data_IF_000318547060
#
_entry.id   IF_000318547060
#
_cell.length_a   1.000
_cell.length_b   1.000
_cell.length_c   1.000
_cell.angle_alpha   90.00
_cell.angle_beta   90.00
_cell.angle_gamma   90.00
#
_symmetry.space_group_name_H-M   'P 1'
#
loop_
_entity.id
_entity.type
_entity.pdbx_description
1 polymer ?
#
# COMPACT_ATOMS: atom_id res chain seq x y z
N UNK A 1 -29.87 -31.11 -13.29
CA UNK A 1 -29.91 -29.92 -12.35
C UNK A 1 -28.81 -29.94 -10.94
N UNK A 2 -28.72 -30.89 -10.32
CA UNK A 2 -28.30 -31.01 -9.08
C UNK A 2 -26.52 -30.68 -9.64
N UNK A 3 -26.19 -31.41 -10.14
CA UNK A 3 -24.88 -31.41 -10.50
C UNK A 3 -24.65 -30.12 -10.88
N UNK A 4 -24.95 -29.08 -11.64
CA UNK A 4 -25.01 -27.60 -12.27
C UNK A 4 -24.68 -27.18 -10.63
N UNK A 5 -25.27 -27.48 -9.82
CA UNK A 5 -25.49 -26.57 -8.69
C UNK A 5 -24.36 -26.60 -7.48
N UNK A 6 -23.93 -28.21 -7.53
CA UNK A 6 -22.51 -28.53 -6.97
C UNK A 6 -21.51 -28.05 -7.41
N UNK A 7 -21.29 -28.10 -8.73
CA UNK A 7 -20.18 -27.18 -9.68
C UNK A 7 -20.28 -25.71 -9.31
N UNK A 8 -21.31 -25.30 -9.11
CA UNK A 8 -21.22 -23.30 -9.30
C UNK A 8 -20.76 -23.22 -7.38
N UNK A 9 -21.17 -24.15 -6.55
CA UNK A 9 -20.41 -24.29 -5.47
C UNK A 9 -19.24 -24.07 -4.98
N UNK A 10 -18.72 -24.96 -5.52
CA UNK A 10 -17.35 -25.72 -5.71
C UNK A 10 -16.41 -24.13 -5.96
N UNK A 11 -16.67 -23.61 -6.90
CA UNK A 11 -16.24 -22.33 -7.63
C UNK A 11 -16.29 -20.92 -6.62
N UNK A 12 -17.42 -20.77 -6.05
CA UNK A 12 -17.40 -19.85 -4.68
C UNK A 12 -16.21 -19.90 -3.91
N UNK A 13 -16.37 -21.08 -3.36
CA UNK A 13 -15.43 -21.20 -2.30
C UNK A 13 -14.32 -21.47 -2.96
N UNK A 14 -13.62 -21.28 -3.96
CA UNK A 14 -11.94 -21.10 -4.59
C UNK A 14 -11.55 -19.66 -4.18
N UNK A 15 -12.33 -19.00 -4.64
CA UNK A 15 -12.69 -17.10 -4.67
C UNK A 15 -11.99 -16.33 -3.00
N UNK A 16 -12.88 -17.51 -2.21
CA UNK A 16 -12.06 -17.43 -0.62
C UNK A 16 -10.81 -17.83 -0.27
N UNK A 17 -10.05 -18.34 -1.33
CA UNK A 17 -9.16 -18.72 -0.92
C UNK A 17 -7.84 -18.00 -1.03
N UNK A 18 -7.32 -17.66 -0.07
CA UNK A 18 -5.87 -16.73 0.31
C UNK A 18 -4.55 -16.61 -0.63
N UNK A 19 -5.10 -16.97 -1.90
CA UNK A 19 -3.56 -17.00 -2.76
C UNK A 19 -2.68 -17.90 -2.07
N UNK A 20 -3.17 -19.30 -1.87
CA UNK A 20 -2.55 -19.76 -0.86
C UNK A 20 -0.61 -19.66 -1.72
N UNK A 21 -0.90 -20.68 -3.12
CA UNK A 21 0.31 -20.44 -4.10
C UNK A 21 1.05 -19.24 -3.88
N UNK A 22 0.22 -18.41 -4.52
CA UNK A 22 0.94 -16.87 -5.08
C UNK A 22 1.77 -16.24 -3.38
N UNK A 23 1.35 -16.55 -2.60
CA UNK A 23 1.69 -16.22 -0.95
C UNK A 23 2.81 -16.95 -0.84
N UNK A 24 2.87 -17.88 -0.90
CA UNK A 24 3.98 -19.21 -0.84
C UNK A 24 5.10 -18.71 -1.71
N UNK A 25 4.61 -18.53 -2.99
CA UNK A 25 5.83 -18.43 -3.60
C UNK A 25 6.12 -16.96 -3.65
N UNK A 26 5.82 -16.09 -3.05
CA UNK A 26 6.25 -14.89 -2.68
C UNK A 26 5.66 -13.71 -3.35
N UNK A 27 4.81 -13.58 -4.16
CA UNK A 27 3.46 -12.73 -4.52
C UNK A 27 2.92 -12.22 -3.80
N UNK A 28 3.16 -10.81 -3.70
CA UNK A 28 2.62 -9.63 -2.33
C UNK A 28 0.81 -9.73 -3.24
N UNK A 29 0.19 -10.18 -2.63
CA UNK A 29 -1.03 -10.27 -2.29
C UNK A 29 -1.76 -9.02 -1.14
N UNK A 30 -2.84 -8.81 -0.98
CA UNK A 30 -3.63 -8.34 0.22
C UNK A 30 -4.49 -9.06 0.97
N UNK A 31 -4.37 -10.27 0.78
CA UNK A 31 -5.12 -10.85 1.59
C UNK A 31 -3.90 -12.14 2.16
N UNK A 32 -2.65 -12.51 1.90
CA UNK A 32 -1.21 -13.49 2.05
C UNK A 32 -1.33 -13.26 3.40
N UNK A 33 -1.99 -14.54 4.37
CA UNK A 33 -1.96 -14.44 5.98
C UNK A 33 -0.43 -14.32 6.88
N UNK A 34 -0.40 -13.40 8.04
CA UNK A 34 1.20 -13.87 7.99
C UNK A 34 2.16 -14.95 7.81
N UNK A 35 3.42 -14.63 7.86
CA UNK A 35 4.20 -16.14 7.87
C UNK A 35 4.49 -16.56 6.21
N UNK A 36 3.29 -15.85 5.63
CA UNK A 36 3.86 -16.56 3.77
C UNK A 36 5.02 -15.13 3.47
N UNK A 37 5.75 -16.12 2.47
CA UNK A 37 5.98 -15.08 1.57
C UNK A 37 5.75 -13.99 1.33
N UNK A 38 4.94 -14.33 0.64
CA UNK A 38 3.75 -12.73 0.18
C UNK A 38 3.27 -11.81 0.93
N UNK A 39 3.23 -12.40 2.13
CA UNK A 39 3.14 -11.57 3.61
C UNK A 39 4.38 -10.65 3.74
N UNK A 40 5.31 -11.10 3.50
CA UNK A 40 6.22 -10.48 4.36
C UNK A 40 7.08 -9.49 3.29
N UNK A 41 6.77 -9.86 1.79
CA UNK A 41 7.06 -8.71 1.04
C UNK A 41 6.16 -7.82 0.77
N UNK A 42 4.79 -8.02 0.81
CA UNK A 42 4.07 -6.63 0.90
C UNK A 42 4.49 -5.84 2.31
N UNK A 43 4.44 -6.15 3.42
CA UNK A 43 4.90 -5.38 5.10
C UNK A 43 6.23 -4.60 4.42
N UNK A 44 7.00 -5.57 3.53
CA UNK A 44 8.88 -4.64 3.01
C UNK A 44 8.05 -3.65 2.42
N UNK A 45 7.53 -3.84 1.18
CA UNK A 45 6.80 -2.99 0.02
C UNK A 45 6.35 -1.75 0.71
N UNK A 46 5.30 -1.74 1.61
CA UNK A 46 4.80 -0.44 2.33
C UNK A 46 5.54 -0.32 3.52
N UNK A 47 6.49 -0.39 4.08
CA UNK A 47 7.80 0.20 5.37
C UNK A 47 8.19 1.10 4.30
N UNK A 48 9.32 0.57 3.09
CA UNK A 48 9.42 1.26 2.24
C UNK A 48 8.78 2.37 1.58
N UNK A 49 7.72 2.55 1.09
CA UNK A 49 7.15 2.97 0.79
C UNK A 49 6.32 4.10 1.71
N UNK A 50 6.34 4.04 2.77
CA UNK A 50 5.86 4.65 3.93
C UNK A 50 7.22 5.85 4.53
N UNK A 51 8.53 5.13 4.19
CA UNK A 51 9.47 5.63 5.04
C UNK A 51 9.84 6.79 3.61
N UNK A 52 9.78 6.69 2.44
CA UNK A 52 9.80 6.99 1.14
C UNK A 52 9.04 8.59 1.40
N UNK A 53 7.74 8.03 1.40
CA UNK A 53 6.67 9.13 1.89
C UNK A 53 7.08 10.33 3.08
N UNK A 54 7.43 9.85 3.72
CA UNK A 54 8.02 10.59 4.90
C UNK A 54 8.79 11.20 4.90
N UNK A 55 9.88 10.83 4.21
CA UNK A 55 11.40 11.39 3.86
C UNK A 55 11.21 12.57 2.77
N UNK A 56 10.16 12.54 1.78
CA UNK A 56 9.88 13.52 1.13
C UNK A 56 8.76 15.02 1.71
N UNK A 57 8.01 13.96 2.77
CA UNK A 57 7.15 15.45 3.66
C UNK A 57 7.82 15.91 4.35
N UNK A 58 9.20 15.37 5.04
CA UNK A 58 10.12 15.92 5.97
C UNK A 58 10.66 17.10 5.15
N UNK A 59 11.50 16.59 3.86
CA UNK A 59 12.13 17.50 2.84
C UNK A 59 11.76 18.33 2.20
N UNK A 60 10.03 18.80 2.05
CA UNK A 60 9.27 19.60 1.67
C UNK A 60 8.88 20.43 2.71
N UNK A 61 8.45 19.73 4.05
CA UNK A 61 8.64 21.14 5.00
C UNK A 61 9.95 21.74 5.24
N UNK A 62 11.37 20.80 5.38
CA UNK A 62 12.45 21.95 5.31
C UNK A 62 12.50 22.97 4.35
N UNK A 63 12.62 22.47 3.11
CA UNK A 63 11.90 23.87 2.03
C UNK A 63 11.41 24.43 1.89
N UNK A 64 10.40 24.27 2.26
CA UNK A 64 9.23 25.79 2.56
C UNK A 64 9.85 26.40 3.96
N UNK A 65 9.51 26.40 5.01
CA UNK A 65 10.41 26.70 5.99
C UNK A 65 11.70 27.64 5.97
N UNK A 66 12.86 27.33 4.85
CA UNK A 66 13.91 27.59 4.32
C UNK A 66 13.85 29.06 3.58
N UNK A 67 12.28 29.24 3.16
CA UNK A 67 11.86 30.05 2.08
C UNK A 67 10.96 31.05 3.24
N UNK A 68 10.93 30.96 4.42
CA UNK A 68 10.52 31.75 5.45
C UNK A 68 8.98 31.20 5.14
N UNK A 69 8.71 30.23 4.83
CA UNK A 69 7.07 30.12 5.16
C UNK A 69 6.94 29.10 6.51
N UNK A 70 5.90 29.59 6.86
CA UNK A 70 5.63 29.06 8.44
C UNK A 70 4.58 28.45 8.08
N UNK A 71 4.39 26.87 8.60
CA UNK A 71 3.56 26.02 8.84
C UNK A 71 1.79 26.68 8.93
N UNK A 72 0.89 26.36 8.00
CA UNK A 72 -0.55 27.02 8.46
C UNK A 72 -0.52 28.31 7.58
N UNK A 73 0.51 29.05 6.79
CA UNK A 73 0.17 30.12 5.76
C UNK A 73 -0.09 29.73 4.86
N UNK A 74 -0.55 30.42 4.22
CA UNK A 74 -0.77 30.64 2.44
C UNK A 74 0.07 30.42 1.95
N UNK A 75 1.81 30.83 2.52
CA UNK A 75 2.78 30.92 1.63
C UNK A 75 3.47 29.60 1.74
N UNK A 76 3.11 28.92 3.14
CA UNK A 76 3.56 27.27 3.03
C UNK A 76 2.86 26.27 2.34
N UNK A 77 1.16 26.59 2.71
CA UNK A 77 0.16 25.65 1.95
C UNK A 77 0.80 25.58 0.61
N UNK A 78 0.46 26.73 -0.25
CA UNK A 78 1.27 26.63 -1.97
C UNK A 78 2.94 26.31 -2.27
N UNK A 79 3.56 26.91 -1.28
CA UNK A 79 4.90 26.18 -1.20
C UNK A 79 4.82 24.05 -1.07
N UNK A 80 3.96 24.00 -0.52
CA UNK A 80 4.03 21.98 -0.01
C UNK A 80 3.22 21.87 -1.41
N UNK A 81 1.92 22.79 -2.60
CA UNK A 81 1.41 22.33 -3.50
C UNK A 81 2.47 22.27 -4.46
N UNK A 82 2.97 23.03 -4.61
CA UNK A 82 4.23 22.87 -6.36
C UNK A 82 5.17 22.16 -5.82
N UNK A 83 5.68 21.31 -4.81
CA UNK A 83 6.71 20.43 -4.48
C UNK A 83 6.00 18.76 -4.84
N UNK A 84 4.51 18.37 -4.44
CA UNK A 84 3.84 17.47 -4.53
C UNK A 84 3.76 16.92 -5.74
N UNK A 85 4.44 17.83 -6.35
CA UNK A 85 4.09 17.53 -8.43
C UNK A 85 5.20 16.23 -8.08
#
# INVERSE_FOLDING_TARGET
MKILLLSSMVLVLASCANHPGECALGTPRADCLPGTNGYIERQRRIHVATEERTSKESADDQMCRSYGAVPGSDAYVNCRAQLEK
#
